data_IF_695854101024
#
_entry.id   IF_695854101024
#
_cell.length_a   1.000
_cell.length_b   1.000
_cell.length_c   1.000
_cell.angle_alpha   90.00
_cell.angle_beta   90.00
_cell.angle_gamma   90.00
#
_symmetry.space_group_name_H-M   'P 1'
#
loop_
_entity.id
_entity.type
_entity.pdbx_description
1 polymer ?
#
# COMPACT_ATOMS: atom_id res chain seq x y z
N UNK A 1 11.62 -4.86 -17.06
CA UNK A 1 10.14 -4.20 -17.53
C UNK A 1 9.60 -3.46 -16.35
N UNK A 2 8.68 -2.03 -16.86
CA UNK A 2 9.15 -1.07 -15.50
C UNK A 2 7.24 -1.84 -14.74
N UNK A 3 7.74 -2.12 -13.85
CA UNK A 3 6.23 -2.48 -12.80
C UNK A 3 4.84 -1.89 -13.01
N UNK A 4 5.22 -0.51 -12.86
CA UNK A 4 4.18 -0.12 -12.58
C UNK A 4 3.31 0.66 -13.72
N UNK A 5 3.94 0.70 -15.34
CA UNK A 5 4.03 0.81 -16.35
C UNK A 5 3.12 -0.18 -17.34
N UNK A 6 2.78 -1.68 -16.87
CA UNK A 6 2.21 -2.39 -17.09
C UNK A 6 1.05 -2.98 -16.75
N UNK A 7 -0.15 -2.08 -17.07
CA UNK A 7 -1.42 -2.54 -16.77
C UNK A 7 -2.19 -4.04 -17.56
N UNK A 8 -1.21 -4.71 -18.15
CA UNK A 8 -1.71 -6.28 -18.47
C UNK A 8 -2.09 -7.14 -17.98
N UNK A 9 -1.03 -6.76 -16.58
CA UNK A 9 -1.36 -8.18 -15.24
C UNK A 9 -2.11 -7.43 -14.11
N UNK A 10 -2.76 -7.86 -13.87
CA UNK A 10 -3.62 -7.58 -12.52
C UNK A 10 -2.52 -7.40 -11.24
N UNK A 11 -2.42 -6.43 -10.28
CA UNK A 11 -1.80 -6.44 -9.35
C UNK A 11 -3.04 -5.81 -7.64
N UNK A 12 -2.63 -6.10 -6.53
CA UNK A 12 -3.56 -5.91 -5.33
C UNK A 12 -3.80 -4.65 -4.92
N UNK A 13 -3.31 -3.53 -5.80
CA UNK A 13 -3.29 -2.14 -5.65
C UNK A 13 -4.50 -2.09 -6.91
N UNK A 14 -4.61 -2.52 -8.16
CA UNK A 14 -5.19 -2.22 -8.82
C UNK A 14 -6.65 -3.17 -8.93
N UNK A 15 -6.75 -4.55 -7.75
CA UNK A 15 -7.75 -4.81 -7.22
C UNK A 15 -8.07 -4.01 -6.17
N UNK A 16 -7.84 -3.30 -5.35
CA UNK A 16 -7.97 -2.60 -4.47
C UNK A 16 -8.98 -1.36 -4.86
N UNK A 17 -8.12 -0.68 -5.97
CA UNK A 17 -9.11 0.00 -6.82
C UNK A 17 -10.27 0.00 -7.17
N UNK A 18 -10.33 -1.19 -8.17
CA UNK A 18 -11.84 -1.64 -8.99
C UNK A 18 -12.93 -1.79 -7.75
N UNK A 19 -11.82 -2.48 -6.66
CA UNK A 19 -13.77 -2.75 -5.06
C UNK A 19 -13.63 -1.29 -4.76
N UNK A 20 -13.15 -0.58 -5.11
CA UNK A 20 -13.55 1.00 -4.68
C UNK A 20 -13.72 1.55 -5.76
N UNK A 21 -13.77 1.82 -7.14
CA UNK A 21 -14.92 2.26 -7.87
C UNK A 21 -14.28 1.82 -9.28
N UNK A 22 -15.21 1.05 -10.07
CA UNK A 22 -14.91 0.41 -11.42
C UNK A 22 -14.37 1.54 -12.17
N UNK A 23 -15.14 2.77 -12.25
CA UNK A 23 -14.98 4.22 -12.88
C UNK A 23 -13.31 4.43 -12.95
N UNK A 24 -13.10 4.50 -11.26
CA UNK A 24 -11.85 4.55 -10.88
C UNK A 24 -11.02 3.86 -11.62
N UNK A 25 -10.86 2.84 -11.45
CA UNK A 25 -9.93 1.97 -12.26
C UNK A 25 -9.78 1.91 -13.52
N UNK A 26 -10.93 2.16 -14.61
CA UNK A 26 -10.86 2.22 -15.99
C UNK A 26 -9.96 3.45 -15.92
N UNK A 27 -10.53 4.61 -15.46
CA UNK A 27 -9.58 6.06 -15.73
C UNK A 27 -7.82 5.64 -15.41
N UNK A 28 -7.61 5.14 -14.02
CA UNK A 28 -6.36 4.97 -14.00
C UNK A 28 -5.90 3.83 -14.64
N UNK A 29 -6.40 3.05 -15.06
CA UNK A 29 -5.38 1.77 -15.34
C UNK A 29 -5.87 1.19 -17.15
N UNK A 30 -6.78 1.69 -17.56
CA UNK A 30 -7.04 1.89 -18.99
C UNK A 30 -7.01 2.47 -19.72
N UNK A 31 -7.96 4.17 -18.99
CA UNK A 31 -7.69 5.57 -19.93
C UNK A 31 -6.24 6.16 -19.70
N UNK A 32 -4.97 5.75 -18.29
CA UNK A 32 -4.08 6.12 -18.41
C UNK A 32 -3.84 7.23 -17.94
N UNK A 33 -5.03 7.96 -17.05
CA UNK A 33 -4.96 8.84 -16.47
C UNK A 33 -4.30 9.21 -14.63
N UNK A 34 -2.81 9.81 -14.79
CA UNK A 34 -2.01 9.90 -13.70
C UNK A 34 -2.66 10.25 -12.56
N UNK A 35 -2.48 9.61 -11.08
CA UNK A 35 -2.60 10.40 -10.05
C UNK A 35 -1.22 10.83 -9.23
N UNK A 36 -1.80 12.13 -9.38
CA UNK A 36 -0.26 12.84 -8.13
C UNK A 36 -0.44 11.90 -6.99
N UNK A 37 0.80 11.25 -6.13
CA UNK A 37 0.55 10.91 -4.66
C UNK A 37 0.41 11.80 -3.75
N UNK A 38 0.22 11.08 -2.90
CA UNK A 38 -0.67 12.21 -1.26
C UNK A 38 0.96 12.12 -0.78
N UNK A 39 0.56 13.07 0.03
CA UNK A 39 2.23 13.06 1.19
C UNK A 39 1.91 11.52 2.03
N UNK A 40 1.14 11.35 2.35
CA UNK A 40 1.06 9.59 3.35
C UNK A 40 1.79 9.03 2.19
N UNK A 41 1.31 8.79 0.60
CA UNK A 41 2.21 8.00 -0.42
C UNK A 41 4.32 8.08 -0.56
N UNK A 42 3.58 9.54 -0.47
CA UNK A 42 5.20 10.04 -0.48
C UNK A 42 6.10 9.58 0.49
N UNK A 43 5.93 9.86 2.13
CA UNK A 43 5.84 9.37 3.03
C UNK A 43 6.65 7.50 3.72
N UNK A 44 5.59 6.90 2.91
CA UNK A 44 5.31 5.72 2.83
C UNK A 44 6.55 4.83 2.02
N UNK A 45 6.49 5.84 1.05
CA UNK A 45 7.64 5.43 -0.13
C UNK A 45 8.88 5.75 0.26
N UNK A 46 8.91 6.79 0.56
CA UNK A 46 10.37 7.12 1.25
C UNK A 46 10.86 6.24 2.99
N UNK A 47 10.14 6.28 3.76
CA UNK A 47 10.19 4.94 4.67
C UNK A 47 10.92 3.50 4.06
N UNK A 48 10.21 2.96 2.93
CA UNK A 48 10.41 1.85 2.67
C UNK A 48 12.04 1.82 1.81
N UNK A 49 11.88 3.20 1.14
CA UNK A 49 13.84 3.38 0.42
C UNK A 49 14.32 3.53 1.69
N UNK A 50 14.28 4.11 2.96
CA UNK A 50 15.20 4.17 4.20
C UNK A 50 15.34 2.66 4.64
N UNK A 51 14.56 2.16 4.77
CA UNK A 51 14.57 0.51 5.54
C UNK A 51 14.97 -0.60 4.53
N UNK A 52 14.71 -0.69 3.08
CA UNK A 52 15.02 -1.87 2.32
C UNK A 52 16.13 -1.52 1.39
N UNK A 53 16.08 0.01 1.10
CA UNK A 53 17.05 0.60 0.16
C UNK A 53 17.67 1.62 0.36
N UNK A 54 18.65 1.59 1.47
CA UNK A 54 19.07 2.71 2.33
C UNK A 54 20.36 3.74 1.05
N UNK A 55 20.95 3.06 0.54
CA UNK A 55 21.72 3.73 -0.60
C UNK A 55 21.16 4.58 -1.99
N UNK A 56 19.63 4.22 -2.27
CA UNK A 56 19.00 4.85 -2.86
C UNK A 56 18.51 5.84 -2.53
N UNK A 57 18.49 6.42 -1.04
CA UNK A 57 18.03 7.20 -0.77
C UNK A 57 17.83 9.09 -1.25
N UNK A 58 19.50 9.02 -1.09
CA UNK A 58 19.98 10.50 -2.10
C UNK A 58 19.59 10.36 -3.33
N UNK A 59 19.62 8.98 -4.00
CA UNK A 59 19.35 9.40 -5.51
C UNK A 59 17.45 9.64 -5.96
N UNK A 60 16.88 9.41 -4.79
CA UNK A 60 15.26 8.84 -5.45
C UNK A 60 14.60 10.25 -4.41
N UNK A 61 15.82 11.01 -3.60
CA UNK A 61 14.39 12.09 -2.69
C UNK A 61 15.71 13.44 -2.54
N UNK A 62 15.13 14.58 -2.31
CA UNK A 62 16.40 15.52 -2.30
C UNK A 62 14.79 16.33 -0.95
N UNK A 63 15.96 17.06 0.10
CA UNK A 63 15.27 17.67 1.04
C UNK A 63 14.96 19.02 0.26
N UNK A 64 13.75 19.75 0.66
CA UNK A 64 13.34 21.38 0.16
C UNK A 64 14.34 22.20 1.38
N UNK A 65 15.00 22.93 1.00
CA UNK A 65 15.35 24.48 1.97
C UNK A 65 14.53 24.99 2.45
N UNK A 66 14.93 24.79 3.65
CA UNK A 66 14.41 25.82 4.80
C UNK A 66 13.96 27.04 4.63
N UNK A 67 13.39 27.75 3.26
CA UNK A 67 13.86 29.04 3.22
C UNK A 67 12.02 30.09 2.89
N UNK A 68 11.88 30.91 2.85
CA UNK A 68 10.50 31.72 3.10
C UNK A 68 10.39 31.78 2.02
N UNK A 69 9.37 31.39 0.92
CA UNK A 69 9.28 31.09 -0.41
C UNK A 69 8.15 32.12 -0.93
N UNK A 70 7.31 33.08 -0.13
CA UNK A 70 7.79 34.68 0.07
C UNK A 70 8.07 35.37 -0.08
N UNK A 71 9.40 35.63 0.04
CA UNK A 71 10.37 35.99 -0.23
C UNK A 71 11.05 36.07 -1.65
N UNK A 72 11.66 36.98 -2.04
CA UNK A 72 12.00 37.43 -3.46
C UNK A 72 13.11 36.48 -3.52
N UNK A 73 14.26 36.37 -2.43
CA UNK A 73 15.94 35.73 -2.25
C UNK A 73 15.05 33.91 -1.97
N UNK A 74 13.99 34.02 -0.89
CA UNK A 74 13.44 32.43 -0.88
C UNK A 74 12.87 31.64 -1.97
N UNK A 75 12.34 32.43 -3.07
CA UNK A 75 11.94 32.25 -4.44
C UNK A 75 13.20 31.69 -4.85
N UNK A 76 13.81 32.42 -5.23
CA UNK A 76 15.28 32.47 -6.30
C UNK A 76 16.11 31.45 -5.45
N UNK A 77 16.18 30.81 -4.45
CA UNK A 77 16.94 29.65 -3.79
C UNK A 77 16.23 28.65 -3.93
N UNK A 78 14.65 28.63 -3.48
CA UNK A 78 14.17 27.53 -3.87
C UNK A 78 13.82 27.17 -5.70
N UNK A 79 14.17 28.17 -6.75
CA UNK A 79 14.21 28.02 -7.80
C UNK A 79 15.29 26.89 -8.60
N UNK A 80 16.48 27.42 -8.10
CA UNK A 80 18.02 26.93 -8.11
C UNK A 80 17.74 25.65 -7.49
N UNK A 81 17.46 25.12 -6.47
CA UNK A 81 16.85 23.62 -5.70
C UNK A 81 16.16 23.17 -7.17
N UNK A 82 15.33 23.19 -7.51
CA UNK A 82 14.39 22.68 -8.32
C UNK A 82 15.14 21.88 -9.36
N UNK A 83 16.11 23.06 -9.86
CA UNK A 83 16.81 23.15 -10.98
C UNK A 83 18.04 21.48 -11.18
N UNK A 84 17.91 21.26 -9.41
CA UNK A 84 18.95 20.44 -9.03
C UNK A 84 18.31 18.71 -9.15
N UNK A 85 17.24 18.91 -9.42
CA UNK A 85 16.67 17.46 -8.85
C UNK A 85 16.66 16.75 -9.54
N UNK A 86 16.84 16.43 -10.79
CA UNK A 86 16.56 15.20 -11.86
C UNK A 86 16.04 13.90 -11.16
N UNK A 87 14.85 14.37 -11.73
CA UNK A 87 13.23 13.36 -11.00
C UNK A 87 13.65 13.14 -9.50
N UNK A 88 13.83 13.77 -8.67
CA UNK A 88 14.15 13.41 -7.48
C UNK A 88 12.78 13.74 -6.84
N UNK A 89 12.28 12.99 -6.00
CA UNK A 89 11.02 12.85 -5.21
C UNK A 89 11.28 13.97 -4.03
N UNK A 90 10.89 15.59 -3.62
CA UNK A 90 11.00 16.69 -3.19
C UNK A 90 10.08 15.69 -2.04
N UNK A 91 10.95 16.54 -0.74
CA UNK A 91 10.32 16.11 0.81
C UNK A 91 10.71 17.62 1.96
N UNK A 92 9.78 17.86 2.67
CA UNK A 92 10.54 18.83 3.18
C UNK A 92 11.74 18.38 4.72
N UNK A 93 12.21 18.94 5.34
CA UNK A 93 13.23 18.50 6.51
C UNK A 93 12.24 17.66 7.48
N UNK A 94 11.43 18.24 8.16
CA UNK A 94 10.55 17.16 8.96
C UNK A 94 9.99 15.89 8.65
N UNK A 95 9.37 15.92 7.42
CA UNK A 95 9.33 14.75 6.84
C UNK A 95 10.13 13.92 6.77
N UNK A 96 11.43 14.27 6.31
CA UNK A 96 12.62 13.48 5.96
C UNK A 96 13.18 13.04 7.67
N UNK A 97 13.26 13.56 8.56
CA UNK A 97 13.11 13.22 10.10
C UNK A 97 12.37 12.17 10.44
N UNK A 98 10.71 12.67 10.30
CA UNK A 98 10.19 11.74 10.76
C UNK A 98 10.14 10.46 10.11
N UNK A 99 10.57 9.74 8.79
CA UNK A 99 11.12 8.89 8.18
C UNK A 99 12.29 8.04 8.37
N UNK A 100 12.63 9.01 9.07
CA UNK A 100 14.34 8.07 9.37
C UNK A 100 13.96 7.77 10.80
N UNK A 101 13.70 8.49 11.48
CA UNK A 101 13.01 8.05 12.78
C UNK A 101 12.39 6.82 13.00
N UNK A 102 11.60 6.27 12.20
CA UNK A 102 10.34 5.36 12.52
C UNK A 102 11.34 4.34 11.52
N UNK A 103 12.48 4.57 10.39
CA UNK A 103 13.66 3.38 10.11
C UNK A 103 14.37 3.39 11.01
N UNK A 104 15.02 3.69 12.09
CA UNK A 104 15.61 3.44 13.03
C UNK A 104 15.13 2.82 13.98
N UNK A 105 13.92 2.80 14.17
CA UNK A 105 12.92 2.29 15.13
C UNK A 105 12.60 0.65 14.54
N UNK A 106 11.89 0.43 13.36
CA UNK A 106 12.12 -0.68 12.61
C UNK A 106 13.61 -1.52 13.01
N UNK A 107 14.69 -0.99 12.29
CA UNK A 107 15.91 -1.16 12.13
C UNK A 107 16.20 -2.02 13.77
N UNK A 108 15.93 -0.94 14.97
CA UNK A 108 16.21 -1.41 15.98
C UNK A 108 15.44 -2.83 16.76
N UNK A 109 14.33 -2.54 15.99
CA UNK A 109 13.21 -4.06 16.32
C UNK A 109 14.17 -5.60 16.53
N UNK A 110 13.72 -6.04 17.73
CA UNK A 110 14.83 -7.52 17.65
C UNK A 110 14.48 -8.34 16.92
N UNK A 111 13.18 -8.78 16.36
CA UNK A 111 12.60 -9.57 15.52
C UNK A 111 12.58 -9.25 14.07
N UNK A 112 12.53 -7.78 13.86
CA UNK A 112 12.66 -7.45 11.98
C UNK A 112 13.85 -7.40 11.90
N UNK A 113 14.36 -8.89 11.20
CA UNK A 113 15.25 -9.35 10.84
C UNK A 113 15.32 -10.58 9.67
N UNK A 114 16.08 -10.21 8.37
CA UNK A 114 16.17 -10.82 7.32
C UNK A 114 17.63 -11.51 6.80
N UNK A 115 17.76 -12.60 6.14
CA UNK A 115 19.12 -13.02 5.89
C UNK A 115 19.86 -12.36 4.80
N UNK A 116 20.91 -12.28 4.69
CA UNK A 116 22.39 -11.81 3.56
C UNK A 116 21.18 -12.37 2.50
N UNK A 117 20.92 -11.62 1.37
CA UNK A 117 20.39 -11.82 0.15
C UNK A 117 19.45 -11.78 -0.08
N UNK A 118 18.30 -11.61 0.95
CA UNK A 118 16.56 -11.39 0.78
C UNK A 118 16.09 -10.58 -0.54
N UNK A 119 15.56 -11.02 -0.96
CA UNK A 119 15.28 -10.21 -2.78
C UNK A 119 14.33 -9.18 -1.74
N UNK A 120 14.86 -7.68 -2.13
CA UNK A 120 14.17 -6.56 -2.21
C UNK A 120 13.32 -6.14 -3.43
N UNK A 121 12.01 -5.12 -3.13
CA UNK A 121 11.17 -5.01 -4.32
C UNK A 121 11.30 -5.70 -5.39
N UNK A 122 10.97 -7.25 -5.26
CA UNK A 122 11.40 -8.21 -6.65
C UNK A 122 10.06 -8.00 -7.30
N UNK A 123 9.96 -7.81 -8.52
CA UNK A 123 8.91 -7.93 -9.50
C UNK A 123 8.39 -9.71 -9.56
N UNK A 124 7.50 -10.05 -9.35
CA UNK A 124 6.81 -11.36 -9.33
C UNK A 124 5.75 -11.41 -10.64
N UNK A 125 5.63 -12.49 -11.40
CA UNK A 125 4.40 -12.53 -11.83
C UNK A 125 4.02 -13.95 -12.35
N UNK A 126 2.50 -13.89 -11.93
CA UNK A 126 2.08 -15.04 -11.38
C UNK A 126 0.74 -15.44 -11.98
N UNK A 127 0.16 -16.30 -12.19
CA UNK A 127 -1.39 -16.47 -12.48
C UNK A 127 -2.05 -16.99 -11.16
N UNK A 128 -3.34 -16.08 -11.32
CA UNK A 128 -4.24 -16.69 -9.97
C UNK A 128 -5.16 -16.99 -11.08
N UNK A 129 -5.76 -18.02 -11.41
CA UNK A 129 -6.76 -18.93 -11.67
C UNK A 129 -6.99 -18.77 -12.98
N UNK A 130 -6.39 -18.66 -13.73
CA UNK A 130 -6.28 -18.49 -14.66
C UNK A 130 -6.45 -16.81 -15.63
N UNK A 131 -6.02 -15.55 -14.31
CA UNK A 131 -6.09 -14.62 -14.94
C UNK A 131 -4.33 -14.36 -14.75
N UNK A 132 -3.64 -13.77 -15.63
CA UNK A 132 -2.43 -13.11 -15.10
C UNK A 132 -2.17 -11.85 -14.32
N UNK A 133 -1.62 -12.41 -13.30
CA UNK A 133 -1.10 -11.52 -12.16
C UNK A 133 0.41 -10.52 -12.54
N UNK A 134 0.93 -9.68 -11.24
CA UNK A 134 1.94 -9.17 -10.95
C UNK A 134 2.02 -8.74 -9.50
N UNK A 135 3.06 -9.20 -8.38
CA UNK A 135 3.24 -8.65 -7.30
C UNK A 135 4.86 -8.23 -7.40
N UNK A 136 4.88 -7.38 -6.21
CA UNK A 136 6.36 -6.55 -5.71
C UNK A 136 6.07 -6.83 -4.24
N UNK A 137 6.51 -7.76 -3.66
CA UNK A 137 6.68 -8.24 -2.34
C UNK A 137 8.06 -7.02 -2.01
N UNK A 138 7.53 -6.56 -0.75
CA UNK A 138 8.86 -5.40 -0.38
C UNK A 138 10.15 -5.81 -0.23
N UNK A 139 10.32 -7.00 0.63
CA UNK A 139 11.41 -8.30 0.74
C UNK A 139 10.94 -9.86 0.96
N UNK A 140 11.43 -10.74 0.58
CA UNK A 140 11.17 -11.84 0.60
C UNK A 140 12.57 -12.31 1.47
N UNK A 141 12.25 -13.03 1.98
CA UNK A 141 13.69 -13.81 2.65
C UNK A 141 12.97 -15.16 2.42
N UNK A 142 13.50 -16.14 1.82
CA UNK A 142 13.56 -17.24 1.58
C UNK A 142 14.29 -18.29 2.30
N UNK A 143 15.17 -17.82 2.65
CA UNK A 143 15.91 -18.68 4.14
C UNK A 143 15.46 -19.24 5.01
N UNK A 144 14.76 -17.81 5.50
CA UNK A 144 13.82 -18.09 6.90
C UNK A 144 12.08 -17.90 6.72
N UNK A 145 11.71 -18.43 5.12
CA UNK A 145 10.55 -18.35 4.53
C UNK A 145 9.46 -17.28 4.89
N UNK A 146 9.89 -15.63 5.04
CA UNK A 146 9.09 -14.95 5.19
C UNK A 146 9.17 -13.51 4.25
N UNK A 147 7.69 -13.05 4.04
CA UNK A 147 7.67 -12.48 3.16
C UNK A 147 7.65 -10.77 4.75
N UNK A 148 8.25 -10.14 4.12
CA UNK A 148 7.88 -8.83 5.09
C UNK A 148 7.68 -7.65 4.18
N UNK A 149 6.57 -6.76 5.00
CA UNK A 149 6.00 -5.93 3.93
C UNK A 149 5.87 -4.61 5.29
N UNK A 150 6.37 -3.37 4.61
CA UNK A 150 6.73 -2.23 5.57
C UNK A 150 5.47 -1.32 5.85
N UNK A 151 4.62 -1.13 6.98
CA UNK A 151 3.52 -0.47 6.88
C UNK A 151 3.73 1.20 7.65
N UNK A 152 3.39 2.05 7.36
CA UNK A 152 3.40 3.46 8.18
C UNK A 152 1.79 3.35 9.01
N UNK A 153 1.16 3.23 10.11
CA UNK A 153 0.59 3.54 10.87
C UNK A 153 0.09 5.07 11.56
N UNK A 154 -1.14 5.15 11.91
CA UNK A 154 -1.19 6.61 12.82
C UNK A 154 -1.40 5.79 13.97
N UNK A 155 -1.17 4.21 14.66
CA UNK A 155 -0.84 3.67 15.82
C UNK A 155 -0.48 2.40 15.57
N UNK A 156 0.61 2.09 16.24
CA UNK A 156 1.22 0.67 16.27
C UNK A 156 0.03 -0.89 16.67
N UNK A 157 -0.90 -0.20 17.46
CA UNK A 157 -1.81 -1.12 18.58
C UNK A 157 -2.48 -1.98 17.63
N UNK A 158 -2.89 -3.14 17.77
CA UNK A 158 -3.70 -4.67 17.18
C UNK A 158 -4.48 -3.90 16.67
N UNK A 159 -5.90 -3.56 17.73
CA UNK A 159 -7.02 -2.37 17.52
C UNK A 159 -7.14 -1.58 16.06
N UNK A 160 -6.35 -0.82 16.12
CA UNK A 160 -5.78 0.22 15.09
C UNK A 160 -5.47 -0.44 13.67
N UNK A 161 -4.29 -1.56 13.58
CA UNK A 161 -4.11 -1.70 12.55
C UNK A 161 -5.03 -2.89 12.01
N UNK A 162 -5.48 -3.82 12.83
CA UNK A 162 -7.09 -4.45 12.51
C UNK A 162 -8.05 -3.49 11.61
N UNK A 163 -8.23 -2.36 12.23
CA UNK A 163 -8.86 -1.61 11.14
C UNK A 163 -8.39 -0.73 9.93
N UNK A 164 -6.76 -1.03 10.17
CA UNK A 164 -6.02 -0.47 8.75
C UNK A 164 -6.29 -2.09 7.68
N UNK A 165 -5.91 -3.09 8.40
CA UNK A 165 -6.12 -4.33 7.60
C UNK A 165 -7.38 -4.64 6.64
N UNK A 166 -8.03 -3.97 7.20
CA UNK A 166 -9.90 -4.34 6.38
C UNK A 166 -9.78 -3.16 5.51
N UNK A 167 -9.32 -1.84 5.84
CA UNK A 167 -9.63 -0.38 5.45
C UNK A 167 -8.54 -0.18 3.98
N UNK A 168 -7.46 -0.96 4.02
CA UNK A 168 -6.77 -0.71 2.85
C UNK A 168 -6.71 -2.67 2.27
N UNK A 169 -7.50 -3.55 2.52
CA UNK A 169 -7.30 -4.75 2.08
C UNK A 169 -5.73 -5.68 2.55
N UNK A 170 -5.18 -5.23 3.61
CA UNK A 170 -4.21 -5.97 4.03
C UNK A 170 -3.87 -7.53 3.63
N UNK A 171 -5.24 -7.98 3.83
CA UNK A 171 -5.53 -9.18 4.29
C UNK A 171 -5.50 -10.08 2.64
N UNK A 172 -6.17 -9.10 1.79
CA UNK A 172 -5.99 -9.96 0.25
C UNK A 172 -4.70 -9.62 -0.02
N UNK A 173 -3.93 -8.71 0.16
CA UNK A 173 -2.44 -8.47 -0.23
C UNK A 173 -1.55 -9.24 0.57
N UNK A 174 -2.08 -10.16 1.58
CA UNK A 174 -0.93 -10.64 2.38
C UNK A 174 -1.30 -12.61 1.43
N UNK A 175 -2.06 -12.44 1.15
CA UNK A 175 -2.23 -14.35 0.35
C UNK A 175 -2.08 -13.79 -1.08
N UNK A 176 -2.65 -12.79 -1.60
CA UNK A 176 -1.50 -12.40 -3.23
C UNK A 176 -0.56 -12.83 -3.42
N UNK A 177 0.41 -12.06 -1.91
CA UNK A 177 2.23 -11.91 -2.51
C UNK A 177 2.52 -13.31 -1.66
N UNK A 178 2.04 -14.24 -0.79
CA UNK A 178 2.37 -15.17 -0.76
C UNK A 178 2.27 -16.17 -2.11
N UNK A 179 1.04 -15.94 -2.59
CA UNK A 179 0.97 -16.90 -3.91
C UNK A 179 2.02 -16.76 -4.99
N UNK A 180 1.88 -15.43 -5.11
CA UNK A 180 3.22 -15.34 -6.22
C UNK A 180 4.78 -15.51 -5.91
N UNK A 181 4.79 -15.88 -4.55
CA UNK A 181 6.36 -16.43 -3.90
C UNK A 181 6.11 -17.59 -4.19
N UNK A 182 4.91 -18.16 -3.47
CA UNK A 182 4.85 -20.11 -3.75
C UNK A 182 5.10 -20.57 -4.92
N UNK A 183 4.21 -19.81 -6.17
CA UNK A 183 4.38 -20.03 -7.80
C UNK A 183 6.04 -19.38 -8.27
N UNK A 184 6.54 -18.56 -7.95
CA UNK A 184 7.91 -18.27 -8.28
C UNK A 184 9.30 -19.12 -7.79
N UNK A 185 8.83 -19.59 -6.59
CA UNK A 185 10.10 -19.98 -5.52
C UNK A 185 9.84 -21.30 -5.50
N UNK A 186 8.56 -21.63 -5.28
CA UNK A 186 8.13 -22.93 -4.87
C UNK A 186 8.48 -22.91 -2.66
N UNK A 187 8.31 -21.67 -2.75
CA UNK A 187 8.26 -21.70 -0.89
C UNK A 187 7.06 -21.43 -0.65
N UNK A 188 6.16 -21.61 0.84
CA UNK A 188 5.46 -21.31 1.08
C UNK A 188 5.57 -20.39 2.29
N UNK A 189 5.90 -18.84 2.05
CA UNK A 189 6.42 -17.98 3.30
C UNK A 189 4.73 -17.80 4.05
N UNK A 190 5.57 -17.38 5.17
CA UNK A 190 4.89 -16.35 6.30
C UNK A 190 4.82 -14.81 5.77
N UNK A 191 3.53 -14.23 5.89
CA UNK A 191 3.80 -13.06 5.77
C UNK A 191 3.42 -12.02 6.94
N UNK A 192 4.82 -11.43 7.42
CA UNK A 192 4.57 -10.51 8.73
C UNK A 192 4.85 -8.74 8.03
N UNK A 193 3.75 -8.28 8.71
CA UNK A 193 3.78 -6.80 8.51
C UNK A 193 4.64 -6.25 9.94
N UNK A 194 5.71 -5.38 9.04
CA UNK A 194 6.32 -4.48 10.01
C UNK A 194 5.72 -3.24 10.19
N UNK A 195 4.96 -2.76 11.34
CA UNK A 195 3.90 -1.63 11.39
C UNK A 195 5.24 -0.75 12.19
N UNK A 196 5.22 0.85 11.84
CA UNK A 196 5.75 1.72 12.28
C UNK A 196 4.68 3.09 12.54
N UNK A 197 4.42 3.41 13.57
CA UNK A 197 3.40 4.12 13.97
C UNK A 197 4.45 5.79 13.92
N UNK A 198 3.98 6.74 13.26
CA UNK A 198 4.63 7.99 13.22
C UNK A 198 3.81 8.96 14.21
N UNK A 199 4.10 8.40 15.80
CA UNK A 199 3.47 9.27 17.03
C UNK A 199 4.87 9.10 17.53
N UNK A 200 4.61 10.28 18.42
CA UNK A 200 5.51 10.17 19.54
C UNK A 200 4.80 9.70 21.03
N UNK A 201 5.53 8.99 21.83
CA UNK A 201 6.54 7.79 21.24
C UNK A 201 6.70 7.42 19.67
N UNK A 202 7.46 6.78 18.98
CA UNK A 202 7.45 5.89 17.95
C UNK A 202 7.40 4.51 18.39
N UNK A 203 5.95 4.04 17.77
CA UNK A 203 6.23 2.83 18.23
C UNK A 203 5.95 1.64 16.98
N UNK A 204 6.75 0.22 17.16
CA UNK A 204 6.49 -0.83 16.39
C UNK A 204 6.12 -1.67 16.24
N UNK A 205 5.60 -2.33 16.32
CA UNK A 205 5.03 -3.68 16.01
C UNK A 205 4.73 -5.02 14.95
N UNK A 206 4.84 -6.18 14.85
CA UNK A 206 5.21 -7.40 14.06
C UNK A 206 4.06 -7.98 13.80
N UNK A 207 3.21 -7.68 12.85
CA UNK A 207 1.88 -8.71 13.01
C UNK A 207 2.10 -9.76 11.96
N UNK A 208 1.06 -11.07 12.20
CA UNK A 208 0.88 -11.94 11.59
C UNK A 208 -0.46 -12.01 11.55
N UNK A 209 -1.65 -12.26 10.44
CA UNK A 209 -2.58 -12.43 9.68
C UNK A 209 -3.25 -14.01 10.28
N UNK A 210 -4.40 -14.14 11.05
CA UNK A 210 -4.47 -16.01 11.54
C UNK A 210 -4.94 -16.61 10.10
N UNK A 211 -5.58 -17.63 10.25
CA UNK A 211 -6.13 -18.66 9.10
C UNK A 211 -7.11 -17.72 8.62
N UNK A 212 -8.20 -16.97 9.60
CA UNK A 212 -9.65 -16.74 8.97
C UNK A 212 -9.50 -15.58 8.16
N UNK A 213 -8.90 -14.64 8.66
CA UNK A 213 -8.25 -13.63 7.72
C UNK A 213 -7.64 -13.93 6.23
N UNK A 214 -6.82 -14.98 6.66
CA UNK A 214 -6.01 -15.24 4.91
C UNK A 214 -7.19 -15.83 4.09
N UNK A 215 -8.04 -16.98 4.61
CA UNK A 215 -9.33 -17.12 3.84
C UNK A 215 -10.06 -16.24 3.65
N UNK A 216 -10.42 -15.43 4.40
CA UNK A 216 -11.57 -14.18 3.93
C UNK A 216 -10.31 -13.25 2.60
N UNK A 217 -9.02 -13.14 2.97
CA UNK A 217 -8.74 -12.88 1.70
C UNK A 217 -8.57 -13.27 0.73
N UNK A 218 -8.16 -14.56 0.84
CA UNK A 218 -8.58 -15.16 -0.65
C UNK A 218 -9.65 -15.35 -1.20
N UNK A 219 -10.41 -15.59 -0.30
CA UNK A 219 -11.78 -15.74 -1.22
C UNK A 219 -12.31 -13.72 -2.15
N UNK A 220 -11.72 -12.95 -1.38
CA UNK A 220 -12.23 -11.26 -1.76
C UNK A 220 -11.30 -11.41 -3.09
N UNK A 221 -10.17 -12.09 -3.04
CA UNK A 221 -9.17 -11.64 -4.11
C UNK A 221 -9.84 -12.24 -5.24
N UNK A 222 -10.29 -13.54 -5.03
CA UNK A 222 -10.89 -14.23 -6.10
C UNK A 222 -12.38 -13.50 -6.61
N UNK A 223 -13.14 -12.80 -6.14
CA UNK A 223 -14.22 -12.55 -6.23
C UNK A 223 -13.74 -10.99 -7.10
N UNK A 224 -12.89 -10.41 -6.72
CA UNK A 224 -12.45 -9.17 -7.16
C UNK A 224 -11.79 -9.60 -9.11
N UNK A 225 -10.96 -10.92 -8.95
CA UNK A 225 -10.83 -10.84 -10.43
C UNK A 225 -11.56 -11.58 -11.26
N UNK A 226 -12.84 -12.15 -10.86
CA UNK A 226 -13.76 -12.80 -11.38
C UNK A 226 -14.14 -11.21 -11.75
N UNK A 227 -14.27 -10.74 -11.19
CA UNK A 227 -15.18 -9.42 -11.21
C UNK A 227 -14.60 -8.69 -13.03
N UNK A 228 -13.06 -8.70 -12.29
CA UNK A 228 -12.00 -7.97 -13.30
C UNK A 228 -12.31 -8.39 -14.74
N UNK A 229 -12.33 -9.75 -14.70
CA UNK A 229 -12.25 -10.31 -16.39
C UNK A 229 -13.63 -10.18 -16.63
N UNK A 230 -14.96 -10.33 -15.74
CA UNK A 230 -16.12 -10.17 -16.36
C UNK A 230 -16.24 -8.77 -17.12
N UNK A 231 -15.86 -7.63 -16.31
CA UNK A 231 -16.29 -5.68 -16.75
C UNK A 231 -15.45 -6.12 -17.87
N UNK A 232 -13.75 -6.62 -17.89
CA UNK A 232 -12.99 -6.51 -19.13
C UNK A 232 -13.58 -7.48 -20.26
N UNK A 233 -14.35 -8.55 -20.30
CA UNK A 233 -15.11 -8.76 -21.52
C UNK A 233 -15.98 -8.31 -21.76
N UNK A 234 -16.88 -7.63 -20.83
CA UNK A 234 -17.80 -6.65 -20.89
C UNK A 234 -17.86 -5.25 -21.07
N UNK A 235 -16.60 -4.85 -21.30
CA UNK A 235 -16.43 -3.84 -21.24
C UNK A 235 -17.40 -2.45 -20.63
N UNK A 236 -17.85 -2.77 -19.33
CA UNK A 236 -18.49 -2.10 -18.47
C UNK A 236 -17.47 -1.52 -16.96
N UNK A 237 -17.12 -0.89 -17.10
CA UNK A 237 -16.64 -0.09 -15.86
C UNK A 237 -17.42 0.82 -15.18
N UNK A 238 -18.60 0.84 -15.35
CA UNK A 238 -19.86 1.87 -14.76
C UNK A 238 -19.85 1.31 -13.43
N UNK A 239 -20.04 1.81 -12.03
CA UNK A 239 -20.28 1.75 -11.13
C UNK A 239 -21.29 1.87 -10.80
N UNK A 240 -21.97 0.79 -9.81
CA UNK A 240 -23.59 0.12 -9.12
C UNK A 240 -24.40 1.17 -9.18
N UNK A 241 -23.24 1.60 -8.18
CA UNK A 241 -24.50 2.80 -7.64
C UNK A 241 -24.50 4.03 -8.23
N UNK A 242 -24.03 3.87 -9.64
CA UNK A 242 -24.33 5.20 -10.53
C UNK A 242 -25.32 5.18 -11.14
N UNK A 243 -26.16 3.67 -11.72
CA UNK A 243 -27.42 3.72 -11.86
C UNK A 243 -28.12 3.51 -10.96
N UNK A 244 -29.61 4.80 -11.39
CA UNK A 244 -31.04 5.30 -10.89
C UNK A 244 -30.82 5.34 -9.52
N UNK A 245 -31.53 5.23 -8.72
CA UNK A 245 -31.54 5.72 -7.09
C UNK A 245 -31.28 4.37 -6.45
N UNK A 246 -30.52 4.57 -5.58
CA UNK A 246 -29.83 3.51 -4.76
C UNK A 246 -30.26 3.51 -3.34
N UNK A 247 -31.38 2.82 -2.72
CA UNK A 247 -31.52 2.07 -1.62
C UNK A 247 -30.39 2.43 -0.53
N UNK A 248 -30.27 3.59 0.39
CA UNK A 248 -29.55 3.34 1.70
C UNK A 248 -29.77 3.01 2.85
N UNK A 249 -29.28 1.97 3.65
CA UNK A 249 -29.77 1.55 4.94
C UNK A 249 -28.73 2.46 5.64
N UNK A 250 -28.45 2.54 7.08
CA UNK A 250 -27.77 3.20 7.99
C UNK A 250 -26.83 1.74 8.06
N UNK A 251 -25.47 2.67 8.72
CA UNK A 251 -24.76 1.50 9.19
C UNK A 251 -24.72 0.53 10.47
N UNK A 252 -24.49 -0.54 10.33
CA UNK A 252 -24.76 -1.78 11.56
C UNK A 252 -24.19 -0.91 12.37
N UNK A 253 -23.26 -0.83 12.66
CA UNK A 253 -23.15 -0.09 14.08
C UNK A 253 -23.88 1.08 14.15
N UNK A 254 -24.20 1.98 13.83
CA UNK A 254 -25.48 2.96 14.32
C UNK A 254 -26.92 2.28 14.41
N UNK A 255 -26.95 2.11 15.74
CA UNK A 255 -27.54 1.49 16.58
C UNK A 255 -28.20 3.16 17.37
N UNK A 256 -29.59 3.53 16.86
CA UNK A 256 -30.52 4.00 17.85
C UNK A 256 -30.98 2.99 19.09
N UNK A 257 -31.41 3.47 20.02
CA UNK A 257 -32.26 2.76 20.72
C UNK A 257 -33.90 2.46 20.60
N UNK A 258 -33.55 1.22 20.04
CA UNK A 258 -34.99 0.49 19.27
C UNK A 258 -36.16 0.63 20.21
N UNK A 259 -36.48 1.21 21.41
CA UNK A 259 -37.24 1.64 22.38
C UNK A 259 -37.93 2.85 22.08
N UNK A 260 -37.37 3.88 21.33
CA UNK A 260 -38.32 5.34 21.29
C UNK A 260 -38.94 5.15 19.97
N UNK A 261 -38.87 4.35 19.34
CA UNK A 261 -39.20 4.51 17.75
C UNK A 261 -40.63 3.91 17.54
N UNK A 262 -40.92 2.72 18.34
CA UNK A 262 -42.46 2.31 18.55
C UNK A 262 -43.35 2.91 19.72
N UNK A 263 -43.79 4.01 19.65
CA UNK A 263 -45.03 4.46 20.07
C UNK A 263 -45.18 5.26 19.46
N UNK A 264 -46.49 5.25 18.51
CA UNK A 264 -47.37 5.95 17.70
C UNK A 264 -47.79 5.02 16.44
#
# INVERSE_FOLDING_TARGET
MNYYADHTRISNSMLSCLKQSPAKFKQRYIDGVPSEPTKEMVFGSLLHTMVLEPEMVADRYAIAPAVDRRTKEGKAIYHDFLLTLNHKTVVDADTFESARLCSDALDSHSEFRYAPGSLVETSIEFDWFGTNCKAKPDLIDLENEIIWDVKTSQSASPESFARSVVDYGYHRQSVFYREAVLQQFGVLCRFVFAVVAKTDPIECALYELDSVASDVGTVEVQQLVDEYEERKRKNDWVSTWSKGVNSLALPRWYRIHQSEVVSE
#
